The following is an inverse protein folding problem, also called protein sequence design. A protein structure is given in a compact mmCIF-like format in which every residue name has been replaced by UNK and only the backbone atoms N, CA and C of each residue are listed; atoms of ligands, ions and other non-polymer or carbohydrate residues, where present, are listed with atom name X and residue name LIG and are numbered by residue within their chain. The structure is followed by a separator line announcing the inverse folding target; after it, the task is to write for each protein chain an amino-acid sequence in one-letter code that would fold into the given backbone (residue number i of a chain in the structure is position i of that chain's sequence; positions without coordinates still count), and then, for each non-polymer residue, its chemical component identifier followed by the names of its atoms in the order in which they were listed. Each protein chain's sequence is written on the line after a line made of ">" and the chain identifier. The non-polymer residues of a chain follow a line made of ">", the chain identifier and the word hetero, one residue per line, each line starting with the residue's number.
data_IF_360260266568
#
_entry.id   IF_360260266568
#
_cell.length_a   1.000
_cell.length_b   1.000
_cell.length_c   1.000
_cell.angle_alpha   90.00
_cell.angle_beta   90.00
_cell.angle_gamma   90.00
#
_symmetry.space_group_name_H-M   'P 1'
#
loop_
_entity.id
_entity.type
_entity.pdbx_description
1 polymer ?
#
# COMPACT_ATOMS: atom_id res chain seq x y z
N UNK A 1 -6.62 11.59 7.79
CA UNK A 1 -5.51 11.72 8.81
C UNK A 1 -5.63 12.25 10.29
N UNK A 2 -5.38 11.50 11.27
CA UNK A 2 -6.06 11.92 13.01
C UNK A 2 -4.40 12.18 13.74
N UNK A 3 -4.22 12.80 14.52
CA UNK A 3 -2.91 12.70 15.14
C UNK A 3 -3.24 13.05 16.78
N UNK A 4 -2.10 11.95 17.67
CA UNK A 4 -2.96 12.06 19.04
C UNK A 4 -1.28 12.13 19.78
N UNK A 5 -0.72 13.02 20.13
CA UNK A 5 0.81 13.14 20.18
C UNK A 5 1.65 13.01 19.74
N UNK A 6 2.41 11.59 20.18
CA UNK A 6 3.33 11.32 19.14
C UNK A 6 2.62 10.17 18.42
N UNK A 7 1.66 9.52 17.95
CA UNK A 7 1.38 8.54 17.18
C UNK A 7 0.17 9.53 16.03
N UNK A 8 -0.24 8.94 15.06
CA UNK A 8 -1.06 9.28 14.16
C UNK A 8 -1.65 8.36 13.61
N UNK A 9 -2.91 8.28 12.70
CA UNK A 9 -3.74 7.38 12.18
C UNK A 9 -4.39 7.55 10.86
N UNK A 10 -3.67 7.18 9.45
CA UNK A 10 -4.03 7.47 8.28
C UNK A 10 -4.78 6.35 7.42
N UNK A 11 -6.22 6.80 6.96
CA UNK A 11 -7.06 5.84 5.95
C UNK A 11 -6.33 6.85 4.22
N UNK A 12 -5.96 5.48 3.31
CA UNK A 12 -6.00 5.79 2.44
C UNK A 12 -6.76 4.94 1.22
N UNK A 13 -7.52 4.94 0.09
CA UNK A 13 -7.34 4.62 -0.82
C UNK A 13 -6.41 4.66 -1.69
N UNK A 14 -6.10 3.20 -2.11
CA UNK A 14 -4.39 3.26 -2.83
C UNK A 14 -5.04 2.23 -3.90
N UNK A 15 -4.54 2.89 -5.21
CA UNK A 15 -4.27 2.06 -6.54
C UNK A 15 -2.84 1.58 -6.69
N UNK A 16 -2.71 0.20 -7.07
CA UNK A 16 -0.88 -0.28 -7.41
C UNK A 16 -0.94 -1.33 -8.34
N UNK A 17 -0.21 -0.91 -8.87
CA UNK A 17 0.02 -1.52 -10.54
C UNK A 17 1.43 -1.86 -10.34
N UNK A 18 1.41 -3.38 -10.80
CA UNK A 18 2.88 -3.91 -10.74
C UNK A 18 2.74 -4.25 -12.36
N UNK A 19 3.90 -4.30 -13.17
CA UNK A 19 4.70 -4.69 -14.08
C UNK A 19 5.45 -5.36 -14.24
N UNK A 20 5.82 -6.52 -15.02
CA UNK A 20 6.43 -7.49 -14.88
C UNK A 20 7.71 -6.66 -16.20
N UNK A 21 8.90 -6.06 -15.66
CA UNK A 21 10.01 -5.43 -16.49
C UNK A 21 10.09 -6.05 -17.91
N UNK A 22 10.47 -7.68 -18.17
CA UNK A 22 10.56 -8.34 -18.97
C UNK A 22 8.97 -8.71 -20.35
N UNK A 23 8.01 -8.86 -19.75
CA UNK A 23 6.84 -8.41 -20.44
C UNK A 23 5.87 -7.73 -19.63
N UNK A 24 5.66 -6.63 -20.47
CA UNK A 24 5.19 -5.20 -19.84
C UNK A 24 4.14 -5.35 -20.25
N UNK A 25 2.98 -6.50 -20.55
CA UNK A 25 1.56 -6.47 -21.15
C UNK A 25 0.90 -7.51 -19.86
N UNK A 26 1.84 -8.09 -19.10
CA UNK A 26 1.51 -8.78 -18.06
C UNK A 26 1.53 -8.07 -16.58
N UNK A 27 0.51 -7.72 -16.29
CA UNK A 27 0.18 -6.77 -14.84
C UNK A 27 -0.64 -6.95 -13.90
N UNK A 28 -0.19 -6.82 -12.84
CA UNK A 28 -1.14 -7.07 -11.98
C UNK A 28 -1.87 -5.51 -10.91
N UNK A 29 -3.32 -5.12 -11.30
CA UNK A 29 -3.46 -4.01 -10.86
C UNK A 29 -4.74 -4.46 -9.56
N UNK A 30 -4.68 -3.47 -8.56
CA UNK A 30 -5.24 -3.24 -7.21
C UNK A 30 -5.43 -2.17 -7.05
N UNK A 31 -7.25 -2.07 -5.86
CA UNK A 31 -7.69 -1.08 -5.36
C UNK A 31 -7.33 -1.61 -3.83
N UNK A 32 -6.53 -0.83 -2.83
CA UNK A 32 -6.85 -0.92 -1.78
C UNK A 32 -7.28 -0.03 -0.80
N UNK A 33 -8.01 -0.42 0.45
CA UNK A 33 -8.22 0.67 1.16
C UNK A 33 -6.65 0.27 2.56
N UNK A 34 -5.85 1.69 2.76
CA UNK A 34 -4.91 1.18 3.48
C UNK A 34 -5.04 1.96 4.91
N UNK A 35 -4.93 1.35 5.96
CA UNK A 35 -5.34 1.73 7.71
C UNK A 35 -3.57 1.66 8.17
N UNK A 36 -3.10 2.79 8.22
CA UNK A 36 -1.69 3.23 8.86
C UNK A 36 -1.60 4.05 9.72
N UNK A 37 -0.92 3.51 10.55
CA UNK A 37 -0.16 3.65 12.12
C UNK A 37 0.92 4.26 11.86
N UNK A 38 1.13 5.60 12.69
CA UNK A 38 2.40 6.30 12.32
C UNK A 38 2.65 6.25 13.77
N UNK A 39 4.29 6.74 13.82
CA UNK A 39 4.86 7.07 14.92
C UNK A 39 5.75 8.44 14.80
N UNK A 40 5.75 9.44 15.74
CA UNK A 40 6.61 10.02 15.91
C UNK A 40 7.76 9.97 15.61
N UNK A 41 9.12 9.85 15.00
CA UNK A 41 10.61 9.88 14.50
C UNK A 41 11.29 11.05 14.54
N UNK A 42 11.30 12.01 16.04
CA UNK A 42 12.07 13.24 15.77
C UNK A 42 11.15 14.57 15.60
N UNK A 43 11.20 14.83 14.14
CA UNK A 43 10.99 16.13 13.24
C UNK A 43 9.59 15.52 12.24
N UNK A 44 10.10 13.66 11.87
CA UNK A 44 9.09 13.09 11.04
C UNK A 44 8.02 11.61 12.00
N UNK A 45 7.41 11.49 10.61
CA UNK A 45 6.40 10.15 11.16
C UNK A 45 7.16 9.21 10.38
N UNK A 46 7.01 8.57 10.80
CA UNK A 46 7.55 7.07 10.86
C UNK A 46 6.39 5.96 10.69
N UNK A 47 5.91 5.28 9.60
CA UNK A 47 5.16 3.96 9.40
C UNK A 47 5.41 3.14 10.60
N UNK A 48 4.46 2.56 11.55
CA UNK A 48 4.78 1.44 12.43
C UNK A 48 3.88 0.58 11.95
N UNK A 49 2.61 0.31 11.28
CA UNK A 49 2.20 -0.50 10.54
C UNK A 49 1.14 0.02 9.80
N UNK A 50 1.47 -0.61 8.54
CA UNK A 50 0.14 -1.00 7.63
C UNK A 50 -0.56 -2.18 7.49
N UNK A 51 -2.17 -1.92 7.54
CA UNK A 51 -3.06 -2.93 7.23
C UNK A 51 -3.19 -2.82 5.47
N UNK A 52 -3.16 -3.70 4.95
CA UNK A 52 -3.40 -3.53 3.49
C UNK A 52 -5.06 -4.51 3.09
N UNK A 53 -6.41 -3.38 2.89
CA UNK A 53 -7.26 -4.90 2.52
C UNK A 53 -7.52 -4.29 1.24
N UNK A 54 -7.20 -5.61 0.49
CA UNK A 54 -7.31 -5.65 -1.15
C UNK A 54 -8.54 -5.55 -1.30
N UNK A 55 -9.28 -4.44 -1.93
CA UNK A 55 -11.06 -4.51 -1.66
C UNK A 55 -11.26 -4.83 -3.51
N UNK A 56 -10.42 -4.83 -4.33
CA UNK A 56 -10.65 -5.43 -5.58
C UNK A 56 -9.23 -5.38 -6.76
N UNK A 57 -9.10 -6.59 -7.14
CA UNK A 57 -7.62 -6.67 -8.48
C UNK A 57 -8.22 -7.22 -10.08
N UNK A 58 -7.25 -7.17 -10.65
CA UNK A 58 -7.17 -7.79 -12.02
C UNK A 58 -5.84 -8.16 -12.48
N UNK A 59 -6.06 -8.57 -13.53
CA UNK A 59 -4.48 -9.24 -14.24
C UNK A 59 -4.05 -10.41 -13.26
N UNK A 60 -2.98 -10.75 -13.76
CA UNK A 60 -1.89 -11.99 -13.68
C UNK A 60 -1.17 -11.93 -11.93
N UNK A 61 -1.84 -12.71 -10.73
CA UNK A 61 -0.76 -12.44 -9.44
C UNK A 61 0.30 -12.48 -9.43
N UNK A 62 0.60 -13.92 -10.54
CA UNK A 62 2.14 -14.33 -10.80
C UNK A 62 3.03 -13.01 -10.59
N UNK A 63 2.61 -11.70 -11.35
CA UNK A 63 3.63 -10.58 -11.16
C UNK A 63 3.89 -10.60 -10.08
N UNK A 64 3.80 -10.52 -8.90
CA UNK A 64 4.03 -10.13 -7.65
C UNK A 64 4.76 -11.00 -7.35
N UNK A 65 5.25 -12.76 -7.60
CA UNK A 65 6.21 -13.40 -7.55
C UNK A 65 7.41 -13.23 -8.41
N UNK A 66 7.03 -12.53 -9.35
CA UNK A 66 8.29 -11.99 -10.72
C UNK A 66 8.46 -13.41 -11.49
N UNK A 67 7.07 -14.34 -11.71
CA UNK A 67 6.95 -15.22 -12.24
C UNK A 67 6.04 -15.03 -13.14
#
# INVERSE_FOLDING_TARGET
>A
MAFEGDTAHLDALVEAQHVLKNAPSRHYLMKNRYAVELVRLGTEWGIQRVTVDNVWRTGDPGVLMGA
#
